data_IF_898108378573
#
_entry.id   IF_898108378573
#
_cell.length_a   1.000
_cell.length_b   1.000
_cell.length_c   1.000
_cell.angle_alpha   90.00
_cell.angle_beta   90.00
_cell.angle_gamma   90.00
#
_symmetry.space_group_name_H-M   'P 1'
#
loop_
_entity.id
_entity.type
_entity.pdbx_description
1 polymer ?
#
# COMPACT_ATOMS: atom_id res chain seq x y z
N UNK A 1 13.75 -22.10 -35.73
CA UNK A 1 14.21 -23.47 -35.64
C UNK A 1 13.79 -23.88 -33.47
N UNK A 2 13.40 -24.84 -33.45
CA UNK A 2 13.02 -25.09 -32.19
C UNK A 2 14.15 -25.42 -31.58
N UNK A 3 14.01 -26.12 -30.05
CA UNK A 3 12.99 -26.07 -29.11
C UNK A 3 14.03 -25.96 -27.89
N UNK A 4 13.57 -24.90 -26.96
CA UNK A 4 14.21 -25.76 -25.48
C UNK A 4 13.71 -24.49 -24.36
N UNK A 5 13.20 -24.43 -23.63
CA UNK A 5 12.31 -25.76 -23.28
C UNK A 5 10.98 -25.10 -22.13
N UNK A 6 10.01 -25.29 -22.41
CA UNK A 6 8.43 -24.82 -21.56
C UNK A 6 8.60 -25.41 -20.31
N UNK A 7 9.37 -24.73 -19.13
CA UNK A 7 8.99 -24.84 -18.00
C UNK A 7 8.40 -23.76 -17.00
N UNK A 8 8.47 -22.91 -17.49
CA UNK A 8 7.21 -22.07 -16.54
C UNK A 8 6.01 -21.67 -16.69
N UNK A 9 5.17 -22.71 -17.50
CA UNK A 9 3.60 -22.54 -17.13
C UNK A 9 3.24 -23.81 -16.42
N UNK A 10 3.62 -23.34 -15.16
CA UNK A 10 2.90 -23.61 -13.69
C UNK A 10 2.34 -22.82 -12.82
N UNK A 11 2.02 -21.94 -13.04
CA UNK A 11 1.20 -21.06 -12.54
C UNK A 11 -0.04 -19.96 -13.33
N UNK A 12 -0.81 -21.29 -13.52
CA UNK A 12 -2.64 -21.13 -13.79
C UNK A 12 -3.23 -20.69 -12.82
N UNK A 13 -2.65 -20.09 -11.73
CA UNK A 13 -3.12 -19.63 -10.20
C UNK A 13 -2.89 -18.56 -9.47
N UNK A 14 -3.55 -17.43 -8.91
CA UNK A 14 -2.92 -16.36 -8.25
C UNK A 14 -2.79 -17.16 -6.97
N UNK A 15 -1.93 -17.05 -5.84
CA UNK A 15 -2.30 -17.80 -3.88
C UNK A 15 -2.80 -16.27 -3.30
N UNK A 16 -3.83 -16.53 -2.63
CA UNK A 16 -4.24 -15.52 -1.09
C UNK A 16 -4.17 -15.81 -0.53
N UNK A 17 -3.80 -15.72 0.83
CA UNK A 17 -4.00 -15.75 2.15
C UNK A 17 -5.39 -16.31 2.05
N UNK A 18 -5.43 -17.57 3.67
CA UNK A 18 -6.46 -18.08 3.85
C UNK A 18 -7.07 -16.69 4.54
N UNK A 19 -6.74 -16.42 5.18
CA UNK A 19 -7.96 -14.85 6.04
C UNK A 19 -6.72 -13.75 5.75
N UNK A 20 -7.42 -12.32 5.61
CA UNK A 20 -7.02 -11.31 5.51
C UNK A 20 -7.39 -10.58 7.03
N UNK A 21 -6.30 -9.46 7.41
CA UNK A 21 -6.83 -8.77 8.51
C UNK A 21 -6.49 -7.47 8.30
N UNK A 22 -7.65 -6.38 9.18
CA UNK A 22 -7.17 -4.77 8.76
C UNK A 22 -7.88 -4.12 10.21
N UNK A 23 -7.54 -2.55 10.47
CA UNK A 23 -8.37 -1.82 11.59
C UNK A 23 -9.74 -2.17 10.48
N UNK A 24 -10.89 -1.75 11.67
CA UNK A 24 -12.25 -0.98 11.13
C UNK A 24 -11.96 -0.12 10.45
N UNK A 25 -12.28 0.27 9.16
CA UNK A 25 -11.98 1.08 8.09
C UNK A 25 -12.56 0.88 6.48
N UNK A 26 -13.35 2.02 6.47
CA UNK A 26 -14.19 2.03 5.06
C UNK A 26 -13.42 1.73 4.01
N UNK A 27 -12.59 2.06 4.42
CA UNK A 27 -11.05 1.42 2.88
C UNK A 27 -11.00 0.17 2.42
N UNK A 28 -10.67 -0.19 3.85
CA UNK A 28 -11.18 -1.58 4.23
C UNK A 28 -11.53 -2.60 3.45
N UNK A 29 -12.51 -2.17 3.39
CA UNK A 29 -13.98 -2.76 3.24
C UNK A 29 -13.99 -3.31 1.78
N UNK A 30 -13.30 -2.69 1.10
CA UNK A 30 -13.30 -3.51 0.08
C UNK A 30 -12.32 -4.91 -0.27
N UNK A 31 -11.48 -4.72 0.54
CA UNK A 31 -10.40 -5.78 0.31
C UNK A 31 -11.13 -6.61 1.05
N UNK A 32 -11.61 -6.63 2.42
CA UNK A 32 -12.81 -7.71 2.99
C UNK A 32 -13.34 -8.13 2.01
N UNK A 33 -14.53 -7.44 1.47
CA UNK A 33 -14.85 -8.07 0.47
C UNK A 33 -14.34 -8.82 -1.01
N UNK A 34 -13.64 -8.68 -1.21
CA UNK A 34 -12.97 -9.34 -2.70
C UNK A 34 -12.15 -10.41 -2.01
N UNK A 35 -11.46 -10.56 -0.90
CA UNK A 35 -11.16 -11.57 -0.20
C UNK A 35 -12.67 -12.62 -0.09
N UNK A 36 -13.35 -12.09 0.90
CA UNK A 36 -14.83 -12.91 0.76
C UNK A 36 -15.51 -13.43 0.00
N UNK A 37 -15.33 -12.76 -1.62
CA UNK A 37 -16.00 -13.36 -2.65
C UNK A 37 -15.15 -14.33 -3.53
N UNK A 38 -13.80 -14.27 -3.20
CA UNK A 38 -12.96 -15.32 -3.87
C UNK A 38 -13.03 -17.20 -2.75
N UNK A 39 -12.81 -16.64 -1.50
CA UNK A 39 -12.91 -17.47 -0.56
C UNK A 39 -14.86 -18.43 -0.76
N UNK A 40 -15.62 -17.65 -0.88
CA UNK A 40 -17.24 -18.61 -1.03
C UNK A 40 -17.28 -19.12 -2.55
N UNK A 41 -16.47 -18.02 -3.60
CA UNK A 41 -16.50 -18.77 -4.73
C UNK A 41 -15.62 -20.14 -4.96
N UNK A 42 -14.87 -20.66 -3.95
CA UNK A 42 -13.83 -21.53 -3.77
C UNK A 42 -14.38 -22.82 -2.56
N UNK A 43 -15.56 -22.33 -1.64
CA UNK A 43 -15.90 -23.08 -0.60
C UNK A 43 -17.14 -22.89 -0.73
N UNK A 44 -18.20 -23.47 -1.23
CA UNK A 44 -19.89 -23.34 -0.63
C UNK A 44 -20.19 -23.36 0.70
N UNK A 45 -19.53 -23.53 1.58
CA UNK A 45 -19.77 -23.46 3.04
C UNK A 45 -19.45 -22.10 3.63
N UNK A 46 -18.69 -21.33 2.86
CA UNK A 46 -18.62 -19.84 3.37
C UNK A 46 -18.91 -19.33 2.67
N UNK A 47 -20.51 -19.71 2.31
CA UNK A 47 -21.26 -18.90 1.03
C UNK A 47 -22.22 -17.73 2.80
N UNK A 48 -22.08 -16.35 2.27
CA UNK A 48 -22.57 -15.16 3.53
C UNK A 48 -21.47 -15.11 4.28
N UNK A 49 -20.47 -15.90 4.55
CA UNK A 49 -19.55 -15.57 5.57
C UNK A 49 -18.13 -14.33 5.21
N UNK A 50 -17.89 -13.66 5.67
CA UNK A 50 -16.89 -12.79 5.68
C UNK A 50 -15.30 -13.34 6.01
N UNK A 51 -14.69 -13.54 5.03
CA UNK A 51 -13.13 -14.28 5.36
C UNK A 51 -12.03 -12.87 5.57
N UNK A 52 -12.32 -12.40 6.58
CA UNK A 52 -11.50 -10.98 6.94
C UNK A 52 -11.72 -10.94 8.65
N UNK A 53 -10.55 -10.77 9.03
CA UNK A 53 -10.81 -10.28 10.48
C UNK A 53 -10.52 -9.00 10.77
N UNK A 54 -11.32 -8.54 11.51
CA UNK A 54 -11.51 -6.86 11.35
C UNK A 54 -10.64 -6.74 13.30
N UNK A 55 -9.58 -6.30 13.54
CA UNK A 55 -8.61 -5.78 14.57
C UNK A 55 -9.18 -4.45 15.05
N UNK A 56 -10.32 -4.65 16.33
CA UNK A 56 -10.90 -3.50 16.66
C UNK A 56 -9.48 -3.43 17.95
N UNK A 57 -9.11 -2.15 18.63
CA UNK A 57 -8.14 -1.77 19.74
C UNK A 57 -7.40 -2.16 19.68
N UNK A 58 -6.23 -1.33 18.55
CA UNK A 58 -5.22 -1.47 18.27
C UNK A 58 -4.13 -2.90 18.05
N UNK A 59 -4.89 -3.98 17.89
CA UNK A 59 -4.30 -5.05 17.57
C UNK A 59 -3.57 -5.72 15.82
N UNK A 60 -4.03 -4.45 15.47
CA UNK A 60 -3.00 -4.70 14.10
C UNK A 60 -1.87 -4.05 14.26
N UNK A 61 -0.74 -4.52 15.06
CA UNK A 61 0.18 -4.38 15.97
C UNK A 61 1.31 -4.36 14.97
N UNK A 62 1.24 -5.29 13.91
CA UNK A 62 2.32 -5.72 13.04
C UNK A 62 2.22 -4.75 11.72
N UNK A 63 1.49 -4.21 11.14
CA UNK A 63 1.48 -3.53 10.32
C UNK A 63 1.45 -1.92 10.87
N UNK A 64 0.93 -1.72 11.86
CA UNK A 64 1.77 -0.57 12.86
C UNK A 64 3.07 -0.25 13.04
N UNK A 65 3.34 -1.09 13.53
CA UNK A 65 5.03 -1.30 14.00
C UNK A 65 5.71 -0.87 12.06
N UNK A 66 5.56 -1.45 11.41
CA UNK A 66 5.89 -1.37 10.05
C UNK A 66 5.91 -0.11 9.68
N UNK A 67 4.92 0.72 9.65
CA UNK A 67 4.10 2.30 9.34
C UNK A 67 5.32 2.84 10.22
N UNK A 68 5.03 2.71 11.40
CA UNK A 68 6.23 3.58 12.40
C UNK A 68 7.40 3.44 11.95
N UNK A 69 8.40 2.46 11.65
CA UNK A 69 9.50 2.23 11.19
C UNK A 69 10.14 3.16 9.88
N UNK A 70 8.81 3.29 8.78
CA UNK A 70 8.62 3.57 7.37
C UNK A 70 9.10 5.08 7.56
N UNK A 71 8.00 5.53 9.22
CA UNK A 71 8.04 7.20 8.96
C UNK A 71 8.76 7.61 10.00
N UNK A 72 9.96 7.00 11.11
CA UNK A 72 10.84 6.97 11.47
C UNK A 72 12.02 7.21 10.45
N UNK A 73 12.55 6.56 10.00
CA UNK A 73 13.60 5.95 9.20
C UNK A 73 13.91 6.20 8.01
N UNK A 74 12.44 6.05 7.28
CA UNK A 74 12.52 6.99 5.96
C UNK A 74 12.12 8.08 5.40
N UNK A 75 10.71 7.97 6.02
CA UNK A 75 10.14 9.84 5.74
C UNK A 75 10.98 10.99 6.22
N UNK A 76 11.24 11.25 6.82
CA UNK A 76 11.85 12.72 7.10
C UNK A 76 13.28 12.43 6.16
N UNK A 77 14.20 12.12 5.83
CA UNK A 77 15.22 12.22 4.58
C UNK A 77 14.31 13.30 3.73
N UNK A 78 13.37 12.11 2.86
CA UNK A 78 12.24 12.48 1.75
C UNK A 78 11.60 14.31 1.81
N UNK A 79 10.93 14.19 3.15
CA UNK A 79 9.78 15.41 3.88
C UNK A 79 11.04 16.79 3.93
N UNK A 80 12.49 16.52 4.12
CA UNK A 80 13.75 17.34 4.47
C UNK A 80 13.58 17.93 2.91
N UNK A 81 13.93 16.99 2.25
CA UNK A 81 13.94 17.75 0.94
C UNK A 81 13.49 18.07 0.04
N UNK A 82 11.94 17.73 -0.03
CA UNK A 82 10.35 18.28 -0.27
C UNK A 82 10.40 19.55 0.31
N UNK A 83 10.75 19.74 1.75
CA UNK A 83 10.35 21.18 1.89
C UNK A 83 11.36 22.19 1.77
N UNK A 84 12.62 21.62 1.40
CA UNK A 84 13.31 22.53 0.87
C UNK A 84 13.03 23.18 -0.19
N UNK A 85 12.86 22.73 -1.47
CA UNK A 85 12.35 23.35 -2.82
C UNK A 85 11.21 23.85 -2.52
N UNK A 86 10.08 23.62 -1.47
CA UNK A 86 9.14 24.52 -1.13
C UNK A 86 9.48 26.00 -0.52
N UNK A 87 10.53 25.56 0.53
CA UNK A 87 10.76 27.36 1.79
C UNK A 87 11.97 27.86 0.36
N UNK A 88 12.42 27.51 -0.54
CA UNK A 88 13.18 28.37 -1.31
C UNK A 88 12.59 28.72 -2.27
N UNK A 89 11.39 28.39 -2.34
CA UNK A 89 10.65 29.13 -3.52
C UNK A 89 10.57 28.83 -5.35
N UNK A 90 10.93 27.06 -5.11
CA UNK A 90 11.48 26.53 -6.40
C UNK A 90 10.21 25.66 -6.96
N UNK A 91 9.36 25.31 -6.10
CA UNK A 91 8.36 24.71 -5.75
C UNK A 91 6.87 25.58 -5.64
N UNK A 92 5.97 25.92 -6.69
CA UNK A 92 4.70 26.52 -5.88
C UNK A 92 3.54 25.98 -6.71
N UNK A 93 3.25 25.56 -5.33
CA UNK A 93 1.70 24.55 -4.86
C UNK A 93 0.35 25.21 -5.69
N UNK A 94 0.71 26.64 -6.12
CA UNK A 94 -0.90 27.36 -6.43
C UNK A 94 -0.45 27.70 -7.69
N UNK A 95 0.39 26.64 -8.56
CA UNK A 95 0.33 27.05 -9.85
C UNK A 95 0.42 25.87 -10.36
N UNK A 96 -0.59 25.40 -11.67
CA UNK A 96 -0.86 23.91 -12.10
C UNK A 96 -0.01 23.44 -12.69
N UNK A 97 0.80 24.30 -13.53
CA UNK A 97 1.98 23.87 -14.54
C UNK A 97 3.16 23.27 -13.37
N UNK A 98 3.72 23.80 -12.34
CA UNK A 98 4.58 23.30 -11.31
C UNK A 98 4.24 21.66 -10.56
N UNK A 99 2.65 22.46 -10.29
CA UNK A 99 2.20 20.81 -9.70
C UNK A 99 2.09 19.68 -10.96
N UNK A 100 2.16 19.75 -12.18
CA UNK A 100 1.65 18.79 -12.56
C UNK A 100 3.89 18.14 -13.05
N UNK A 101 4.27 19.15 -13.02
CA UNK A 101 6.19 18.65 -13.62
C UNK A 101 6.45 18.28 -12.24
N UNK A 102 6.12 18.46 -10.93
CA UNK A 102 6.35 17.81 -9.74
C UNK A 102 5.49 16.47 -9.45
N UNK A 103 4.50 16.32 -10.03
CA UNK A 103 3.53 14.95 -10.32
C UNK A 103 4.37 13.75 -11.23
N UNK A 104 4.40 14.44 -11.93
CA UNK A 104 5.20 13.64 -13.30
C UNK A 104 6.95 13.36 -12.89
N UNK A 105 7.53 13.61 -12.32
CA UNK A 105 9.01 13.69 -12.01
C UNK A 105 8.81 12.66 -11.03
N UNK A 106 8.24 13.60 -9.34
CA UNK A 106 8.30 12.97 -8.59
C UNK A 106 8.30 11.89 -7.57
N UNK A 107 6.74 11.92 -7.91
CA UNK A 107 6.25 10.49 -7.66
C UNK A 107 7.00 9.76 -7.91
N UNK A 108 6.98 9.11 -9.43
CA UNK A 108 7.43 8.19 -9.74
C UNK A 108 9.17 7.78 -9.38
N UNK A 109 10.10 8.79 -8.95
CA UNK A 109 11.22 8.96 -8.32
C UNK A 109 10.62 8.57 -6.54
N UNK A 110 9.67 9.17 -5.92
CA UNK A 110 9.51 8.38 -4.40
C UNK A 110 8.83 7.35 -4.84
N UNK A 111 8.22 6.45 -5.57
CA UNK A 111 7.71 4.96 -5.69
C UNK A 111 8.76 4.21 -5.66
N UNK A 112 9.95 4.47 -6.83
CA UNK A 112 11.43 4.30 -6.80
C UNK A 112 11.99 3.71 -5.70
N UNK A 113 12.23 4.66 -4.61
CA UNK A 113 12.56 4.93 -3.47
C UNK A 113 12.31 3.61 -2.37
N UNK A 114 10.82 4.08 -2.19
CA UNK A 114 9.88 3.08 -2.06
C UNK A 114 9.99 1.45 -2.13
N UNK A 115 10.06 1.04 -3.24
CA UNK A 115 10.42 -0.01 -3.44
C UNK A 115 11.76 -0.79 -3.61
N UNK A 116 12.56 0.48 -3.75
CA UNK A 116 14.36 -0.12 -2.71
C UNK A 116 14.12 -0.33 -0.93
N UNK A 117 13.47 0.39 -0.42
CA UNK A 117 13.15 0.21 0.73
C UNK A 117 12.44 -1.15 1.06
N UNK A 118 11.60 -1.30 0.40
CA UNK A 118 10.94 -2.12 0.47
C UNK A 118 11.67 -3.53 0.51
N UNK A 119 12.60 -3.75 -0.70
CA UNK A 119 13.57 -4.84 -1.35
C UNK A 119 14.28 -4.56 0.38
N UNK A 120 15.14 -3.75 0.61
CA UNK A 120 15.80 -3.76 1.81
C UNK A 120 15.57 -4.35 3.06
N UNK A 121 13.91 -4.02 3.08
CA UNK A 121 13.36 -4.35 4.69
C UNK A 121 13.37 -5.92 4.17
N UNK A 122 12.64 -5.92 3.10
CA UNK A 122 12.02 -7.34 2.79
C UNK A 122 13.58 -8.68 3.18
N UNK A 123 14.60 -8.31 2.41
CA UNK A 123 15.60 -8.71 2.33
C UNK A 123 16.65 -8.73 3.49
N UNK A 124 16.25 -7.86 4.77
CA UNK A 124 16.99 -7.78 5.88
C UNK A 124 16.71 -9.30 6.69
N UNK A 125 18.09 -9.63 7.40
CA UNK A 125 18.24 -10.55 8.39
C UNK A 125 17.29 -10.43 9.63
N UNK A 126 16.04 -10.94 10.16
CA UNK A 126 15.89 -10.36 11.35
C UNK A 126 16.66 -11.26 12.10
N UNK A 127 16.90 -10.81 13.40
CA UNK A 127 17.81 -11.49 14.80
C UNK A 127 16.67 -12.72 15.12
N UNK A 128 17.59 -13.85 15.20
CA UNK A 128 16.93 -15.22 15.74
C UNK A 128 16.35 -14.82 16.98
N UNK A 129 15.14 -14.94 17.51
CA UNK A 129 14.58 -15.03 18.50
C UNK A 129 13.93 -16.16 18.45
N UNK A 130 14.47 -16.64 20.26
CA UNK A 130 13.91 -18.13 20.18
C UNK A 130 12.73 -18.29 21.09
N UNK A 131 12.08 -17.38 21.19
CA UNK A 131 10.76 -17.66 21.89
C UNK A 131 9.46 -17.08 20.86
N UNK A 132 10.04 -16.80 19.37
CA UNK A 132 9.17 -16.41 18.44
C UNK A 132 8.97 -17.47 17.36
N UNK A 133 7.54 -18.22 17.56
CA UNK A 133 7.00 -19.14 16.80
C UNK A 133 7.01 -18.86 15.16
N UNK A 134 7.19 -17.68 14.87
CA UNK A 134 6.97 -17.63 13.04
C UNK A 134 8.50 -17.96 12.72
N UNK A 135 8.12 -18.29 11.21
CA UNK A 135 9.44 -18.93 10.55
C UNK A 135 10.91 -17.46 10.99
N UNK A 136 11.86 -18.51 10.77
CA UNK A 136 13.01 -17.86 11.32
C UNK A 136 13.68 -17.84 9.83
N UNK A 137 14.52 -16.55 9.49
CA UNK A 137 15.27 -16.04 8.42
C UNK A 137 15.08 -15.13 7.67
N UNK A 138 15.81 -14.85 6.31
CA UNK A 138 15.40 -13.55 5.72
C UNK A 138 14.02 -13.99 4.91
N UNK A 139 12.78 -13.17 5.74
CA UNK A 139 11.42 -12.99 4.45
C UNK A 139 11.62 -12.79 3.07
N UNK A 140 12.60 -12.95 2.81
CA UNK A 140 12.97 -13.22 0.69
C UNK A 140 11.78 -14.57 -0.02
N UNK A 141 11.33 -13.95 -1.06
CA UNK A 141 10.43 -14.20 -1.40
C UNK A 141 10.14 -15.87 -1.38
N UNK A 142 11.43 -16.38 -1.13
CA UNK A 142 10.85 -17.20 -1.23
C UNK A 142 10.28 -18.16 0.12
N UNK A 143 9.80 -17.52 1.39
CA UNK A 143 8.82 -17.88 2.39
C UNK A 143 7.46 -18.16 1.87
N UNK A 144 7.35 -17.39 0.60
CA UNK A 144 5.64 -17.21 -0.19
C UNK A 144 6.44 -18.73 -1.17
N UNK A 145 7.49 -19.07 -1.95
CA UNK A 145 7.49 -20.21 -2.56
C UNK A 145 7.88 -21.36 -2.13
N UNK A 146 8.82 -21.12 -0.97
CA UNK A 146 9.46 -22.36 -0.33
C UNK A 146 8.93 -22.65 1.23
N UNK A 147 7.72 -22.58 1.75
CA UNK A 147 7.25 -22.81 2.98
C UNK A 147 8.01 -23.75 3.66
N UNK A 148 8.11 -25.18 2.88
CA UNK A 148 8.97 -25.83 3.87
C UNK A 148 10.02 -26.11 4.24
N UNK A 149 11.24 -24.88 3.51
CA UNK A 149 12.33 -24.77 3.78
C UNK A 149 12.69 -23.57 4.99
N UNK A 150 11.43 -23.69 5.62
CA UNK A 150 11.59 -22.67 7.01
C UNK A 150 10.53 -23.78 8.45
N UNK A 151 11.29 -24.75 8.65
CA UNK A 151 10.95 -25.66 9.61
C UNK A 151 10.01 -25.62 10.38
N UNK A 152 9.31 -26.10 10.34
CA UNK A 152 7.94 -26.38 11.30
C UNK A 152 6.87 -25.27 11.22
N UNK A 153 6.82 -25.04 9.60
CA UNK A 153 5.79 -24.16 9.66
C UNK A 153 4.43 -24.71 8.80
N UNK A 154 3.55 -23.98 8.79
CA UNK A 154 2.25 -24.64 8.17
C UNK A 154 2.08 -23.28 6.98
N UNK A 155 1.23 -23.84 5.61
CA UNK A 155 1.35 -22.57 4.74
C UNK A 155 -0.49 -22.89 4.61
N UNK A 156 -0.80 -21.72 4.43
CA UNK A 156 -2.02 -21.44 4.80
C UNK A 156 -2.26 -20.71 2.99
N UNK A 157 -1.79 -20.66 1.89
CA UNK A 157 -2.08 -20.20 1.01
C UNK A 157 -2.94 -20.98 0.33
N UNK A 158 -3.94 -20.45 -0.25
CA UNK A 158 -4.69 -20.93 -1.20
C UNK A 158 -4.91 -20.48 -3.16
N UNK A 159 -4.88 -21.52 -3.40
CA UNK A 159 -4.73 -21.60 -5.03
C UNK A 159 -6.01 -21.02 -5.68
N UNK A 160 -5.88 -19.95 -6.03
CA UNK A 160 -7.15 -19.33 -6.61
C UNK A 160 -7.24 -19.45 -8.52
N UNK A 161 -8.16 -20.13 -8.98
CA UNK A 161 -8.58 -20.03 -10.79
C UNK A 161 -8.24 -18.25 -10.69
N UNK A 162 -7.92 -18.41 -11.77
CA UNK A 162 -7.69 -16.82 -12.75
C UNK A 162 -8.89 -15.91 -12.90
N UNK A 163 -10.20 -17.00 -13.52
CA UNK A 163 -11.18 -16.48 -13.53
C UNK A 163 -12.12 -15.62 -12.47
N UNK A 164 -11.75 -16.39 -10.99
CA UNK A 164 -12.15 -16.25 -9.67
C UNK A 164 -11.55 -14.80 -9.11
N UNK A 165 -10.45 -14.38 -9.76
CA UNK A 165 -9.65 -13.79 -9.15
C UNK A 165 -9.70 -12.01 -10.12
N UNK A 166 -10.03 -12.96 -11.23
CA UNK A 166 -10.60 -11.86 -12.43
C UNK A 166 -12.61 -11.21 -12.19
N UNK A 167 -13.21 -12.05 -11.58
CA UNK A 167 -14.22 -12.07 -10.84
C UNK A 167 -14.40 -10.94 -9.53
N UNK A 168 -13.36 -11.41 -8.95
CA UNK A 168 -13.08 -10.21 -7.68
C UNK A 168 -13.02 -9.24 -8.24
N UNK A 169 -11.78 -8.57 -9.43
CA UNK A 169 -11.21 -7.54 -9.42
C UNK A 169 -12.17 -6.95 -10.13
N UNK A 170 -12.93 -7.16 -11.52
CA UNK A 170 -14.34 -6.63 -12.43
C UNK A 170 -15.26 -6.12 -11.09
N UNK A 171 -15.09 -6.88 -10.25
CA UNK A 171 -16.56 -6.30 -9.09
C UNK A 171 -15.96 -5.68 -7.99
N UNK A 172 -15.03 -4.84 -7.82
CA UNK A 172 -14.57 -4.42 -6.68
C UNK A 172 -13.05 -2.93 -7.04
N UNK A 173 -12.66 -3.48 -8.31
CA UNK A 173 -11.79 -2.57 -8.90
C UNK A 173 -12.66 -1.74 -10.19
N UNK A 174 -12.72 -0.46 -10.45
CA UNK A 174 -12.78 0.21 -11.26
C UNK A 174 -11.23 0.63 -12.07
N UNK A 175 -11.68 0.05 -13.22
CA UNK A 175 -11.04 0.36 -14.35
C UNK A 175 -10.83 1.58 -14.55
N UNK A 176 -9.68 2.20 -15.05
CA UNK A 176 -9.37 3.93 -15.19
C UNK A 176 -9.64 4.31 -14.06
N UNK A 177 -9.93 4.18 -13.10
CA UNK A 177 -10.30 5.06 -11.66
C UNK A 177 -9.08 6.49 -11.69
N UNK A 178 -9.17 7.15 -11.74
CA UNK A 178 -8.71 9.32 -12.28
C UNK A 178 -7.52 8.67 -11.25
N UNK A 179 -8.09 8.40 -9.66
CA UNK A 179 -6.65 8.45 -8.76
C UNK A 179 -5.15 7.98 -9.46
N UNK A 180 -5.69 6.76 -10.25
CA UNK A 180 -4.32 6.15 -11.34
C UNK A 180 -3.07 6.71 -12.09
N UNK A 181 -4.27 8.16 -12.66
CA UNK A 181 -3.16 9.37 -13.35
C UNK A 181 -2.50 10.19 -12.32
N UNK A 182 -1.77 10.30 -12.86
CA UNK A 182 -0.51 10.88 -12.24
C UNK A 182 -0.43 12.37 -12.58
N UNK A 183 -1.09 12.39 -13.71
CA UNK A 183 -0.97 13.59 -14.67
C UNK A 183 -1.46 13.10 -16.05
N UNK A 184 -2.44 14.14 -16.13
CA UNK A 184 -3.40 14.06 -17.67
C UNK A 184 -2.88 13.51 -18.70
N UNK A 185 -3.16 12.72 -19.49
CA UNK A 185 -2.63 12.40 -20.68
C UNK A 185 -2.14 12.86 -21.78
N UNK A 186 -2.60 14.40 -21.92
CA UNK A 186 -2.21 15.61 -22.89
C UNK A 186 -0.68 16.40 -22.24
N UNK A 187 -0.95 16.39 -21.01
CA UNK A 187 -0.05 16.97 -20.31
C UNK A 187 1.47 15.59 -20.48
N UNK A 188 1.04 15.09 -20.10
CA UNK A 188 2.28 13.49 -20.64
C UNK A 188 2.71 13.12 -21.44
N UNK A 189 2.13 13.36 -22.84
CA UNK A 189 2.40 13.66 -23.79
C UNK A 189 3.52 14.24 -24.02
N UNK A 190 3.10 15.62 -23.88
CA UNK A 190 4.65 16.52 -23.59
C UNK A 190 5.71 16.79 -22.78
N UNK A 191 5.37 16.18 -21.82
CA UNK A 191 6.09 15.90 -21.05
C UNK A 191 7.31 14.67 -21.45
N UNK A 192 6.89 13.37 -21.77
CA UNK A 192 7.86 12.37 -21.96
C UNK A 192 8.76 13.02 -23.49
N UNK A 193 8.12 13.78 -24.23
CA UNK A 193 9.09 13.93 -25.12
C UNK A 193 10.20 15.62 -24.69
N UNK A 194 9.66 16.21 -23.41
CA UNK A 194 11.15 16.94 -23.00
C UNK A 194 11.61 16.40 -22.45
N UNK A 195 11.23 15.45 -21.05
CA UNK A 195 12.49 14.40 -20.80
C UNK A 195 12.87 13.12 -21.60
N UNK A 196 12.48 13.43 -22.56
CA UNK A 196 13.54 12.65 -23.66
C UNK A 196 14.43 13.20 -24.31
N UNK A 197 13.92 14.46 -24.67
CA UNK A 197 15.03 15.42 -24.46
C UNK A 197 16.10 15.90 -23.86
N UNK A 198 15.71 15.94 -23.12
CA UNK A 198 16.90 16.12 -21.29
C UNK A 198 17.43 14.71 -21.45
N UNK A 199 17.49 13.68 -22.35
CA UNK A 199 18.16 12.11 -22.43
C UNK A 199 17.94 11.63 -21.31
N UNK A 200 16.58 11.47 -19.92
CA UNK A 200 16.21 11.35 -19.07
C UNK A 200 16.90 10.84 -18.25
N UNK A 201 17.22 11.94 -17.97
CA UNK A 201 18.66 12.15 -16.66
C UNK A 201 17.96 11.26 -15.52
N UNK A 202 18.78 10.03 -14.62
CA UNK A 202 18.42 9.46 -13.44
C UNK A 202 17.95 10.59 -12.12
N UNK A 203 17.02 10.55 -11.97
CA UNK A 203 16.47 11.31 -10.51
C UNK A 203 17.27 10.60 -9.19
N UNK A 204 17.71 11.36 -8.43
CA UNK A 204 18.32 11.85 -7.02
C UNK A 204 17.87 12.21 -6.34
N UNK A 205 18.06 11.78 -4.73
CA UNK A 205 18.07 12.94 -3.91
C UNK A 205 18.67 14.43 -4.01
N UNK A 206 19.87 14.64 -4.28
CA UNK A 206 21.08 15.59 -4.91
C UNK A 206 20.66 15.93 -6.02
N UNK A 207 19.53 15.78 -7.26
CA UNK A 207 19.55 16.05 -8.38
C UNK A 207 17.95 16.81 -8.95
N UNK A 208 16.96 16.38 -7.71
CA UNK A 208 15.86 15.80 -8.36
C UNK A 208 15.14 17.36 -8.39
N UNK A 209 15.61 18.56 -7.68
CA UNK A 209 15.37 19.91 -7.71
C UNK A 209 16.12 20.91 -9.11
N UNK A 210 17.12 20.16 -9.25
CA UNK A 210 17.69 20.54 -10.87
C UNK A 210 16.80 20.31 -11.75
N UNK A 211 16.98 18.76 -12.18
CA UNK A 211 16.04 18.28 -13.48
C UNK A 211 14.67 18.69 -13.17
N UNK A 212 13.65 18.79 -12.37
CA UNK A 212 12.67 19.67 -12.13
C UNK A 212 12.43 21.11 -13.05
N UNK A 213 13.51 21.84 -12.13
CA UNK A 213 13.43 22.79 -12.80
C UNK A 213 14.00 23.29 -14.37
N UNK A 214 14.94 22.36 -14.75
CA UNK A 214 15.22 22.10 -15.92
C UNK A 214 13.85 22.02 -16.93
N UNK A 215 13.57 21.39 -16.69
CA UNK A 215 11.85 20.53 -16.86
C UNK A 215 11.06 21.49 -17.13
N UNK A 216 10.35 22.30 -16.15
CA UNK A 216 9.89 23.34 -15.80
C UNK A 216 10.21 24.74 -16.66
N UNK A 217 11.04 24.75 -17.05
CA UNK A 217 11.65 26.25 -17.76
C UNK A 217 11.64 25.12 -19.41
N UNK A 218 11.76 24.20 -19.61
CA UNK A 218 11.53 23.73 -21.26
C UNK A 218 9.75 23.83 -21.32
N UNK A 219 9.04 23.66 -20.49
CA UNK A 219 7.64 23.32 -20.59
C UNK A 219 7.10 24.85 -20.78
N UNK A 220 7.62 25.79 -19.84
CA UNK A 220 7.37 27.31 -19.72
C UNK A 220 7.88 27.70 -21.04
N UNK A 221 8.75 27.34 -21.86
CA UNK A 221 9.18 27.89 -22.86
C UNK A 221 8.48 27.37 -24.19
N UNK A 222 8.24 26.10 -24.29
CA UNK A 222 6.88 25.87 -25.16
C UNK A 222 5.93 26.43 -25.06
N UNK A 223 5.26 27.11 -23.66
CA UNK A 223 4.10 27.63 -23.71
C UNK A 223 4.25 29.03 -24.11
N UNK A 224 5.22 29.86 -23.87
CA UNK A 224 5.82 31.02 -24.74
C UNK A 224 5.49 30.99 -26.07
N UNK A 225 6.70 30.29 -27.05
CA UNK A 225 6.72 30.01 -28.07
C UNK A 225 5.42 29.12 -29.06
N UNK A 226 4.09 28.84 -28.16
CA UNK A 226 3.02 28.67 -28.19
C UNK A 226 2.93 27.29 -29.38
N UNK A 227 4.06 26.55 -28.86
CA UNK A 227 4.07 25.20 -29.39
C UNK A 227 3.06 24.62 -28.66
N UNK A 228 2.64 25.12 -27.02
CA UNK A 228 1.81 24.39 -25.92
C UNK A 228 0.52 25.45 -25.99
N UNK A 229 -0.97 25.27 -26.65
CA UNK A 229 -1.45 25.81 -26.76
C UNK A 229 -2.43 26.71 -25.15
N UNK A 230 -2.54 27.76 -25.27
CA UNK A 230 -3.18 28.59 -23.97
C UNK A 230 -4.48 27.60 -23.37
N UNK A 231 -5.56 26.97 -24.36
CA UNK A 231 -6.53 26.47 -24.23
C UNK A 231 -6.06 25.31 -23.40
N UNK A 232 -4.98 24.49 -23.92
CA UNK A 232 -4.59 22.94 -23.20
C UNK A 232 -4.09 23.49 -21.45
N UNK A 233 -3.60 24.17 -21.35
CA UNK A 233 -2.96 24.82 -20.32
C UNK A 233 -4.19 25.12 -19.11
N UNK A 234 -5.29 25.94 -19.42
CA UNK A 234 -6.24 26.06 -18.97
C UNK A 234 -6.99 24.91 -18.93
N UNK A 235 -6.96 23.87 -19.63
CA UNK A 235 -7.56 22.92 -19.30
C UNK A 235 -7.17 21.98 -17.96
N UNK A 236 -5.72 21.95 -18.28
CA UNK A 236 -4.61 21.55 -17.27
C UNK A 236 -4.81 21.75 -15.82
N UNK A 237 -5.55 23.25 -15.70
CA UNK A 237 -5.46 23.89 -14.62
C UNK A 237 -6.81 23.53 -14.28
N UNK A 238 -7.85 23.29 -14.57
CA UNK A 238 -8.95 22.64 -14.44
C UNK A 238 -9.33 21.39 -13.67
N UNK A 239 -8.43 20.22 -14.43
CA UNK A 239 -8.46 19.04 -13.91
C UNK A 239 -7.77 19.19 -12.54
N UNK A 240 -6.98 19.72 -12.53
CA UNK A 240 -6.39 19.91 -10.97
C UNK A 240 -6.98 20.30 -9.51
N UNK A 241 -7.51 21.66 -10.02
CA UNK A 241 -8.70 22.09 -9.29
C UNK A 241 -9.75 21.21 -8.76
N UNK A 242 -10.06 20.12 -10.45
CA UNK A 242 -11.54 19.33 -9.99
C UNK A 242 -11.09 18.12 -9.16
N UNK A 243 -9.61 17.77 -9.35
CA UNK A 243 -8.81 16.54 -8.78
C UNK A 243 -8.65 16.52 -7.44
N UNK A 244 -8.60 17.96 -6.76
CA UNK A 244 -8.22 18.05 -5.41
C UNK A 244 -9.85 18.35 -4.52
N UNK A 245 -10.87 19.15 -5.50
CA UNK A 245 -12.27 19.03 -4.71
C UNK A 245 -13.03 17.21 -4.67
N UNK A 246 -12.45 16.59 -5.64
CA UNK A 246 -13.16 15.61 -6.21
C UNK A 246 -12.57 14.15 -5.26
N UNK A 247 -11.31 14.34 -5.08
CA UNK A 247 -10.69 13.50 -4.18
C UNK A 247 -11.44 13.88 -2.63
N UNK A 248 -11.40 14.86 -2.30
CA UNK A 248 -12.27 15.72 -0.96
C UNK A 248 -13.61 15.34 -1.13
N UNK A 249 -14.18 15.26 -1.71
CA UNK A 249 -15.57 15.00 -1.88
C UNK A 249 -15.92 13.52 -1.90
N UNK A 250 -14.80 12.73 -3.16
CA UNK A 250 -15.00 11.14 -3.07
C UNK A 250 -14.52 10.58 -1.68
N UNK A 251 -13.90 11.27 -0.47
CA UNK A 251 -13.27 10.69 0.26
C UNK A 251 -14.84 11.24 1.45
N UNK A 252 -15.41 12.09 1.61
CA UNK A 252 -16.83 12.13 1.94
C UNK A 252 -17.86 11.78 1.26
N UNK A 253 -18.34 10.76 0.11
CA UNK A 253 -19.05 10.52 -0.65
C UNK A 253 -18.69 9.13 -0.24
N UNK A 254 -17.61 8.20 -0.14
CA UNK A 254 -16.82 7.34 0.64
C UNK A 254 -16.84 7.27 2.02
N UNK A 255 -17.35 8.12 2.51
CA UNK A 255 -17.88 8.16 3.54
C UNK A 255 -19.23 7.55 3.83
N UNK A 256 -20.34 8.30 2.98
CA UNK A 256 -21.66 8.28 2.61
C UNK A 256 -22.08 6.98 2.10
N UNK A 257 -21.65 6.50 1.15
CA UNK A 257 -21.68 5.10 -0.14
C UNK A 257 -21.80 3.68 0.91
N UNK A 258 -20.22 3.91 2.12
CA UNK A 258 -19.90 2.61 2.35
C UNK A 258 -20.85 2.16 3.41
N UNK A 259 -22.48 2.13 3.47
CA UNK A 259 -23.36 1.75 4.51
C UNK A 259 -24.06 0.54 3.47
N UNK A 260 -23.84 -0.02 2.07
CA UNK A 260 -24.46 -0.78 1.41
C UNK A 260 -23.58 -1.78 0.61
N UNK A 261 -22.71 -2.49 1.32
CA UNK A 261 -21.80 -4.21 0.65
C UNK A 261 -22.30 -5.26 0.71
N UNK A 262 -22.52 -6.32 0.02
CA UNK A 262 -23.14 -6.89 0.23
C UNK A 262 -23.42 -7.68 1.38
N UNK A 263 -21.66 -7.68 2.03
CA UNK A 263 -21.54 -8.82 3.07
C UNK A 263 -20.80 -8.01 4.28
N UNK A 264 -20.81 -6.90 4.23
CA UNK A 264 -20.20 -6.29 5.86
C UNK A 264 -21.07 -4.63 5.72
N UNK A 265 -22.04 -4.76 6.90
CA UNK A 265 -22.04 -3.51 7.43
C UNK A 265 -21.03 -2.75 8.78
N UNK A 266 -20.61 -1.75 7.95
CA UNK A 266 -19.60 -1.46 9.24
C UNK A 266 -19.73 -1.39 10.73
N UNK A 267 -20.87 -0.69 10.66
CA UNK A 267 -22.21 -0.52 12.24
C UNK A 267 -22.46 -1.46 13.07
N UNK A 268 -22.37 -2.98 12.09
CA UNK A 268 -23.07 -3.82 13.10
C UNK A 268 -22.15 -4.95 13.30
N UNK A 269 -21.81 -5.57 13.98
CA UNK A 269 -21.12 -6.68 14.68
C UNK A 269 -21.38 -8.03 13.22
N UNK A 270 -20.23 -8.93 12.92
CA UNK A 270 -20.69 -9.90 11.83
C UNK A 270 -21.64 -10.93 12.54
N UNK A 271 -22.74 -11.28 11.65
CA UNK A 271 -23.94 -12.38 12.14
C UNK A 271 -22.53 -13.45 12.72
N UNK A 272 -22.82 -13.67 14.14
CA UNK A 272 -22.17 -14.43 14.93
C UNK A 272 -21.12 -13.74 15.19
N UNK A 273 -21.04 -13.19 15.70
CA UNK A 273 -19.59 -12.48 16.93
C UNK A 273 -20.54 -12.10 18.07
N UNK A 274 -20.13 -13.07 19.50
CA UNK A 274 -20.55 -13.10 20.43
C UNK A 274 -19.57 -11.76 21.33
N UNK A 275 -19.79 -10.63 21.44
CA UNK A 275 -19.16 -9.71 22.70
C UNK A 275 -19.05 -10.37 24.04
N UNK A 276 -17.72 -11.04 24.32
CA UNK A 276 -17.75 -11.66 25.38
C UNK A 276 -17.44 -9.96 26.48
N UNK A 277 -18.73 -9.81 27.35
CA UNK A 277 -18.71 -8.76 28.51
C UNK A 277 -17.43 -8.39 29.18
N UNK A 278 -16.55 -7.37 29.43
CA UNK A 278 -15.35 -7.61 30.39
C UNK A 278 -15.47 -7.82 31.53
N UNK A 279 -15.59 -9.30 31.96
CA UNK A 279 -16.35 -9.15 33.81
C UNK A 279 -15.63 -8.73 34.79
N UNK A 280 -15.80 -7.20 35.35
CA UNK A 280 -15.24 -6.49 36.36
C UNK A 280 -15.34 -7.16 37.33
N UNK A 281 -14.26 -7.54 38.17
CA UNK A 281 -14.09 -8.20 40.09
C UNK A 281 -15.06 -9.10 40.26
N UNK A 282 -14.67 -10.26 40.78
CA UNK A 282 -14.57 -10.97 42.04
C UNK A 282 -13.82 -12.02 42.26
N UNK A 283 -13.44 -12.10 43.17
CA UNK A 283 -12.31 -12.83 43.87
C UNK A 283 -12.81 -14.50 44.10
N UNK A 284 -12.28 -15.39 43.09
CA UNK A 284 -13.03 -16.84 43.77
C UNK A 284 -11.38 -18.24 43.71
N UNK A 285 -11.33 -18.27 44.61
CA UNK A 285 -10.16 -19.49 44.60
C UNK A 285 -10.62 -21.20 43.92
N UNK A 286 -9.97 -21.81 43.47
CA UNK A 286 -9.87 -23.51 43.03
C UNK A 286 -10.37 -23.75 41.73
N UNK A 287 -9.76 -25.00 41.85
CA UNK A 287 -10.67 -25.83 40.76
C UNK A 287 -10.47 -25.32 39.19
N UNK A 288 -8.86 -26.64 38.41
CA UNK A 288 -8.78 -27.08 37.73
C UNK A 288 -9.75 -28.24 36.53
N UNK A 289 -10.31 -27.23 35.43
CA UNK A 289 -10.84 -28.73 34.35
C UNK A 289 -10.83 -27.67 33.41
N UNK A 290 -10.11 -28.71 32.55
CA UNK A 290 -9.88 -28.70 31.15
C UNK A 290 -10.89 -27.64 30.02
N UNK A 291 -9.95 -26.40 29.68
CA UNK A 291 -10.63 -25.29 28.57
C UNK A 291 -9.50 -25.50 27.60
N UNK A 292 -9.82 -24.57 26.30
CA UNK A 292 -8.96 -24.94 24.85
C UNK A 292 -8.02 -23.33 25.37
N UNK A 293 -6.32 -24.13 24.94
CA UNK A 293 -5.42 -23.53 25.27
C UNK A 293 -5.73 -22.01 24.42
N UNK A 294 -6.45 -21.25 25.53
CA UNK A 294 -5.76 -19.29 25.04
C UNK A 294 -4.59 -19.20 24.65
N UNK A 295 -3.67 -19.24 23.53
CA UNK A 295 -2.31 -18.93 23.42
C UNK A 295 -2.10 -16.84 23.75
N UNK A 296 -2.09 -16.91 24.73
CA UNK A 296 -1.54 -15.21 24.87
C UNK A 296 -0.57 -14.94 24.24
N UNK A 297 -0.76 -13.83 22.84
CA UNK A 297 -0.05 -13.74 21.81
C UNK A 297 0.85 -12.20 22.75
N UNK A 298 1.42 -11.80 23.75
CA UNK A 298 2.11 -10.99 24.88
C UNK A 298 3.54 -10.61 23.55
N UNK A 299 3.18 -9.52 22.11
CA UNK A 299 4.23 -9.60 22.33
C UNK A 299 4.70 -8.04 23.26
N UNK A 300 5.38 -8.43 24.15
CA UNK A 300 6.32 -7.37 25.05
C UNK A 300 7.26 -7.31 24.36
N UNK A 301 7.42 -5.85 23.50
CA UNK A 301 8.80 -4.87 23.36
C UNK A 301 8.35 -3.79 24.08
N UNK A 302 8.95 -4.10 24.97
CA UNK A 302 9.50 -2.58 25.87
C UNK A 302 10.47 -1.89 25.25
N UNK A 303 10.51 -0.91 24.86
CA UNK A 303 11.40 0.19 24.33
C UNK A 303 12.49 0.33 25.51
N UNK A 304 14.12 0.02 25.28
CA UNK A 304 14.94 0.52 25.58
C UNK A 304 15.34 1.27 25.11
N UNK A 305 15.42 2.74 25.57
CA UNK A 305 16.56 3.66 25.16
C UNK A 305 18.08 3.55 24.97
N UNK A 306 17.99 3.31 23.81
CA UNK A 306 19.42 4.19 23.89
C UNK A 306 19.49 4.44 22.25
N UNK A 307 20.09 6.02 22.32
CA UNK A 307 20.66 6.88 21.34
C UNK A 307 21.83 6.56 20.55
N UNK A 308 21.98 6.38 19.42
CA UNK A 308 22.99 6.55 18.35
C UNK A 308 22.99 6.61 17.14
N UNK A 309 23.19 8.02 16.45
CA UNK A 309 23.24 8.62 15.16
C UNK A 309 24.07 7.55 14.53
N UNK A 310 23.66 7.31 13.49
CA UNK A 310 24.45 7.51 12.28
C UNK A 310 24.19 6.42 11.55
N UNK A 311 23.60 6.95 10.21
CA UNK A 311 23.60 5.68 8.38
C UNK A 311 22.85 7.06 7.42
N UNK A 312 23.83 8.08 7.22
CA UNK A 312 23.28 8.35 5.83
C UNK A 312 24.69 8.09 4.96
N UNK A 313 24.68 6.61 4.60
CA UNK A 313 25.04 6.19 2.75
C UNK A 313 24.61 5.65 2.34
N UNK A 314 24.09 5.74 1.32
CA UNK A 314 24.09 5.39 -0.11
C UNK A 314 23.12 6.09 -0.97
#
# INVERSE_FOLDING_TARGET
>A
MNATSDHWNIFSHVDVPLLTQSDPGRENTRVANAQSLIRQSLDPELQGKVQHNWKRNKSNVKAEIEWSQLRRRWSPGFESILEEGVREGIYDTSKPIEVLVFRYLVIPWIQKELDIYRNRVNNFLPRKNKYKLTPHGRPSEDIHFRPDDYQKTRDFKILVPPDVMKLAEDTYIEDGHPVLELVPYSFQEIADVIFEGMGRPEITHENVWAIYSDMLEQVEVNIELGAITRYIVQDWGRGIVSASQESDREAVEQEEAGAAHLFCNVDAPPEGFVALEDGSSEENEGMDEGGPLQVDLTDDESDGDDNDYAWLAL
#
